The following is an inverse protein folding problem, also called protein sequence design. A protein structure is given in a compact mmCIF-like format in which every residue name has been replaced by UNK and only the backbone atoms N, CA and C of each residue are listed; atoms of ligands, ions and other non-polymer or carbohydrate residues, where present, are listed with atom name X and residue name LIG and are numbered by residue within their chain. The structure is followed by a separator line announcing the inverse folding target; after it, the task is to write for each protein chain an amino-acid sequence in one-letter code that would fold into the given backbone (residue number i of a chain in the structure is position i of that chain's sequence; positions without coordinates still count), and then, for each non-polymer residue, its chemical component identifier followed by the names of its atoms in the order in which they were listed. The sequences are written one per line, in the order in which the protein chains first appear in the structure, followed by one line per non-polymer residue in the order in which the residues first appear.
data_IF_918355694492
#
_entry.id   IF_918355694492
#
_cell.length_a   1.000
_cell.length_b   1.000
_cell.length_c   1.000
_cell.angle_alpha   90.00
_cell.angle_beta   90.00
_cell.angle_gamma   90.00
#
_symmetry.space_group_name_H-M   'P 1'
#
loop_
_entity.id
_entity.type
_entity.pdbx_description
1 polymer ?
#
# COMPACT_ATOMS: atom_id res chain seq x y z
N UNK A 1 17.94 3.35 -22.80
CA UNK A 1 16.99 2.71 -21.57
C UNK A 1 17.89 2.62 -20.84
N UNK A 2 17.22 3.17 -19.49
CA UNK A 2 18.10 2.79 -18.70
C UNK A 2 17.11 1.70 -17.72
N UNK A 3 18.49 0.65 -17.15
CA UNK A 3 18.65 -0.82 -16.96
C UNK A 3 18.61 -0.64 -15.39
N UNK A 4 17.67 -1.45 -14.75
CA UNK A 4 17.83 -1.56 -13.08
C UNK A 4 18.68 -2.69 -12.81
N UNK A 5 19.65 -2.66 -12.18
CA UNK A 5 20.37 -4.01 -11.81
C UNK A 5 19.65 -4.09 -10.16
N UNK A 6 18.82 -5.26 -10.89
CA UNK A 6 17.95 -5.91 -10.13
C UNK A 6 18.83 -6.57 -8.97
N UNK A 7 19.33 -7.65 -9.65
CA UNK A 7 20.58 -8.44 -8.66
C UNK A 7 21.29 -7.46 -7.75
N UNK A 8 21.71 -6.25 -8.24
CA UNK A 8 22.20 -5.75 -7.25
C UNK A 8 21.07 -4.99 -5.88
N UNK A 9 19.86 -4.66 -6.45
CA UNK A 9 18.85 -4.15 -5.44
C UNK A 9 18.85 -5.43 -4.09
N UNK A 10 18.23 -6.76 -4.62
CA UNK A 10 17.79 -7.87 -4.25
C UNK A 10 19.21 -8.15 -2.83
N UNK A 11 20.59 -8.32 -3.51
CA UNK A 11 21.78 -8.60 -2.68
C UNK A 11 21.91 -7.41 -1.78
N UNK A 12 21.71 -6.24 -1.75
CA UNK A 12 22.01 -5.22 -1.08
C UNK A 12 21.15 -5.46 -0.02
N UNK A 13 19.37 -5.53 0.06
CA UNK A 13 18.43 -5.71 0.48
C UNK A 13 18.66 -6.75 1.60
N UNK A 14 18.67 -8.12 0.98
CA UNK A 14 19.20 -9.31 1.62
C UNK A 14 20.16 -9.10 2.45
N UNK A 15 21.70 -8.57 2.55
CA UNK A 15 22.72 -8.38 3.22
C UNK A 15 22.03 -7.76 4.56
N UNK A 16 21.20 -6.30 4.34
CA UNK A 16 20.55 -5.53 5.38
C UNK A 16 19.67 -6.55 6.17
N UNK A 17 18.99 -7.58 5.53
CA UNK A 17 17.87 -8.33 6.69
C UNK A 17 18.84 -9.35 7.56
N UNK A 18 19.92 -9.46 6.84
CA UNK A 18 20.51 -10.93 7.50
C UNK A 18 21.53 -10.29 8.61
N UNK A 19 22.26 -8.81 8.16
CA UNK A 19 22.68 -8.55 9.06
C UNK A 19 22.59 -7.75 10.27
N UNK A 20 21.25 -7.31 10.13
CA UNK A 20 20.70 -6.65 10.71
C UNK A 20 19.71 -7.43 12.36
N UNK A 21 19.55 -8.80 11.76
CA UNK A 21 18.33 -8.58 12.75
C UNK A 21 19.12 -10.23 14.15
N UNK A 22 20.67 -9.94 13.93
CA UNK A 22 21.26 -11.17 14.47
C UNK A 22 22.30 -10.51 15.82
N UNK A 23 22.01 -8.94 15.42
CA UNK A 23 23.58 -8.27 16.25
C UNK A 23 22.72 -6.83 17.03
N UNK A 24 22.10 -6.46 16.83
CA UNK A 24 20.86 -5.19 17.37
C UNK A 24 21.06 -5.15 18.49
N UNK A 25 20.99 -4.19 19.54
CA UNK A 25 20.79 -3.98 20.76
C UNK A 25 19.13 -3.10 21.13
N UNK A 26 18.07 -3.89 21.29
CA UNK A 26 16.81 -3.57 21.29
C UNK A 26 16.49 -2.79 22.31
N UNK A 27 16.09 -1.38 22.06
CA UNK A 27 15.57 -0.48 23.39
C UNK A 27 14.21 -1.19 23.67
N UNK A 28 13.52 -2.01 22.92
CA UNK A 28 12.19 -2.46 23.79
C UNK A 28 12.06 -3.69 22.81
N UNK A 29 12.72 -4.98 23.57
CA UNK A 29 12.54 -6.11 22.92
C UNK A 29 11.48 -7.10 23.13
N UNK A 30 10.69 -6.27 24.25
CA UNK A 30 9.09 -6.92 24.28
C UNK A 30 8.07 -7.20 23.20
N UNK A 31 8.07 -5.75 22.07
CA UNK A 31 7.58 -5.56 21.30
C UNK A 31 7.59 -6.19 20.33
N UNK A 32 9.04 -7.05 20.12
CA UNK A 32 9.27 -8.45 19.58
C UNK A 32 7.84 -9.38 19.18
N UNK A 33 7.64 -9.87 20.13
CA UNK A 33 6.63 -10.68 20.73
C UNK A 33 5.12 -10.29 20.26
N UNK A 34 5.38 -8.93 19.97
CA UNK A 34 3.39 -8.68 19.07
C UNK A 34 3.65 -9.11 17.99
N UNK A 35 4.77 -8.99 17.23
CA UNK A 35 4.92 -9.53 15.53
C UNK A 35 4.83 -11.05 15.68
N UNK A 36 5.09 -11.75 16.60
CA UNK A 36 5.13 -13.22 16.50
C UNK A 36 5.75 -13.94 15.79
N UNK A 37 7.39 -13.47 15.49
CA UNK A 37 8.54 -13.88 14.85
C UNK A 37 8.43 -13.38 12.90
N UNK A 38 7.99 -12.54 13.05
CA UNK A 38 8.15 -11.82 11.28
C UNK A 38 9.18 -10.96 11.48
N UNK A 39 10.04 -11.86 10.55
CA UNK A 39 11.46 -11.13 10.62
C UNK A 39 11.33 -10.03 9.34
N UNK A 40 10.56 -9.75 8.63
CA UNK A 40 10.22 -8.31 7.57
C UNK A 40 8.67 -8.37 7.11
N UNK A 41 8.70 -6.56 7.47
CA UNK A 41 7.43 -6.04 7.47
C UNK A 41 7.30 -5.49 5.62
N UNK A 42 6.35 -5.41 4.61
CA UNK A 42 6.82 -5.18 3.25
C UNK A 42 5.81 -4.40 3.26
N UNK A 43 5.01 -2.49 3.60
CA UNK A 43 4.19 -1.97 3.60
C UNK A 43 4.26 -0.49 2.04
N UNK A 44 4.85 -1.10 1.25
CA UNK A 44 5.06 -0.49 -0.25
C UNK A 44 3.48 -0.27 -1.08
N UNK A 45 2.86 -1.38 -0.60
CA UNK A 45 1.21 -1.27 -1.20
C UNK A 45 0.44 -0.25 -0.82
N UNK A 46 -0.55 0.30 -1.52
CA UNK A 46 -1.65 0.97 -1.22
C UNK A 46 -3.14 -0.29 -1.98
N UNK A 47 -3.99 -0.70 -0.78
CA UNK A 47 -4.54 -1.61 -1.34
C UNK A 47 -5.74 -0.96 -2.54
N UNK A 48 -5.10 -0.91 -3.94
CA UNK A 48 -5.85 -0.34 -4.55
C UNK A 48 -6.60 -1.03 -5.48
N UNK A 49 -7.40 -0.87 -5.65
CA UNK A 49 -8.26 -1.76 -7.39
C UNK A 49 -7.72 -1.72 -8.94
N UNK A 50 -6.53 -0.98 -9.05
CA UNK A 50 -5.50 -1.48 -10.08
C UNK A 50 -4.15 -1.25 -8.86
N UNK A 51 -3.95 -2.95 -9.21
CA UNK A 51 -2.60 -3.42 -8.95
C UNK A 51 -1.26 -2.18 -9.61
N UNK A 52 -0.69 -1.05 -8.53
CA UNK A 52 0.02 -0.57 -9.84
C UNK A 52 1.53 -1.18 -10.30
N UNK A 53 1.89 -1.28 -11.04
CA UNK A 53 3.21 -2.13 -11.76
C UNK A 53 4.17 -1.98 -11.05
N UNK A 54 4.38 -0.46 -10.39
CA UNK A 54 6.13 -0.48 -9.31
C UNK A 54 5.54 -1.61 -8.48
N UNK A 55 4.06 -1.51 -7.74
CA UNK A 55 4.10 -3.00 -6.62
C UNK A 55 4.17 -4.26 -7.20
N UNK A 56 4.16 -4.48 -8.32
CA UNK A 56 4.15 -5.67 -9.22
C UNK A 56 5.27 -6.05 -9.03
N UNK A 57 6.75 -5.01 -9.43
CA UNK A 57 7.95 -4.76 -9.31
C UNK A 57 8.55 -5.39 -7.91
N UNK A 58 7.92 -4.59 -6.93
CA UNK A 58 7.85 -4.73 -5.98
C UNK A 58 7.88 -6.28 -5.29
N UNK A 59 6.30 -6.71 -5.58
CA UNK A 59 6.53 -8.49 -5.12
C UNK A 59 7.54 -8.97 -5.42
N UNK A 60 7.87 -9.20 -6.79
CA UNK A 60 9.06 -9.68 -7.77
C UNK A 60 9.90 -9.68 -7.08
N UNK A 61 10.52 -8.26 -6.06
CA UNK A 61 11.88 -8.26 -5.59
C UNK A 61 11.73 -8.86 -4.40
N UNK A 62 10.63 -8.44 -3.37
CA UNK A 62 10.52 -8.61 -2.55
C UNK A 62 10.42 -10.79 -2.24
N UNK A 63 10.05 -11.21 -3.31
CA UNK A 63 10.26 -12.63 -3.38
C UNK A 63 11.55 -12.81 -3.35
N UNK A 64 12.40 -12.47 -4.08
CA UNK A 64 13.56 -12.98 -4.01
C UNK A 64 15.37 -12.07 -3.34
N UNK A 65 14.36 -11.39 -2.16
CA UNK A 65 15.31 -11.22 -1.11
C UNK A 65 15.06 -12.12 -0.37
N UNK A 66 13.76 -12.23 0.21
CA UNK A 66 13.26 -13.41 1.22
C UNK A 66 13.90 -14.66 0.74
N UNK A 67 14.16 -15.56 -0.42
CA UNK A 67 14.92 -16.94 -0.96
C UNK A 67 16.30 -16.43 -0.74
N UNK A 68 16.50 -15.16 -1.06
CA UNK A 68 18.67 -15.01 -0.54
C UNK A 68 18.86 -14.91 0.69
N UNK A 69 17.96 -14.12 1.66
CA UNK A 69 17.91 -14.12 3.28
C UNK A 69 17.16 -15.52 3.86
N UNK A 70 16.83 -16.27 3.34
CA UNK A 70 16.69 -17.59 3.69
C UNK A 70 15.37 -17.27 4.71
N UNK A 71 14.77 -16.12 4.05
CA UNK A 71 13.26 -16.53 5.04
C UNK A 71 12.45 -17.12 4.20
N UNK A 72 11.28 -17.63 5.09
CA UNK A 72 9.80 -18.30 4.68
C UNK A 72 9.05 -17.32 4.59
N UNK A 73 7.97 -17.59 3.84
CA UNK A 73 6.57 -16.90 3.48
C UNK A 73 5.92 -16.60 5.30
N UNK A 74 6.46 -17.40 6.00
CA UNK A 74 5.74 -16.85 7.54
C UNK A 74 6.14 -16.29 7.72
N UNK A 75 7.64 -15.89 8.09
CA UNK A 75 8.40 -14.79 8.64
C UNK A 75 8.38 -13.14 8.21
N UNK A 76 7.46 -13.34 6.53
CA UNK A 76 7.07 -11.76 6.12
C UNK A 76 5.82 -11.43 6.10
N UNK A 77 5.37 -10.26 6.26
CA UNK A 77 4.26 -9.64 6.56
C UNK A 77 4.12 -8.69 5.39
N UNK A 78 3.64 -9.66 3.97
CA UNK A 78 3.48 -8.31 3.19
C UNK A 78 2.04 -7.20 3.55
N UNK A 79 2.02 -6.11 3.53
CA UNK A 79 0.71 -5.85 3.81
C UNK A 79 0.88 -4.68 2.94
N UNK A 80 -0.89 -4.72 2.61
CA UNK A 80 -1.41 -3.59 1.53
C UNK A 80 -2.09 -2.64 2.32
N UNK A 81 -1.91 -1.31 2.22
CA UNK A 81 -2.09 -0.45 3.48
C UNK A 81 -3.85 0.20 2.56
N UNK A 82 -4.88 -0.51 3.48
CA UNK A 82 -6.49 0.13 2.95
C UNK A 82 -6.65 0.99 4.10
N UNK A 83 -5.92 1.60 4.46
CA UNK A 83 -6.60 3.05 5.06
C UNK A 83 -5.87 4.24 4.40
N UNK A 84 -6.73 4.35 3.51
CA UNK A 84 -5.73 5.19 1.99
C UNK A 84 -7.33 5.80 1.62
N UNK A 85 -7.45 7.44 0.95
CA UNK A 85 -8.68 7.75 0.34
C UNK A 85 -8.54 7.34 -1.07
N UNK A 86 -9.13 6.62 -1.39
CA UNK A 86 -9.09 6.18 -2.54
C UNK A 86 -9.58 7.34 -3.84
N UNK A 87 -10.21 8.50 -3.50
CA UNK A 87 -10.50 9.57 -4.27
C UNK A 87 -8.82 10.17 -4.94
N UNK A 88 -7.92 10.11 -3.77
CA UNK A 88 -6.71 10.94 -3.59
C UNK A 88 -5.66 10.09 -4.58
N UNK A 89 -5.42 8.57 -4.10
CA UNK A 89 -4.47 8.22 -4.35
C UNK A 89 -4.03 7.90 -6.04
N UNK A 90 -3.11 7.53 -6.57
CA UNK A 90 -2.49 7.29 -8.13
C UNK A 90 -1.75 6.15 -8.19
N UNK A 91 -2.98 5.25 -9.29
CA UNK A 91 -3.84 5.61 -10.10
C UNK A 91 -5.41 5.97 -9.53
N UNK A 92 -6.22 5.97 -9.50
CA UNK A 92 -7.39 6.32 -8.61
C UNK A 92 -7.72 5.18 -8.20
N UNK A 93 -8.07 5.03 -7.15
CA UNK A 93 -8.20 4.02 -6.01
C UNK A 93 -9.68 4.00 -5.95
N UNK A 94 -10.43 4.19 -6.84
CA UNK A 94 -11.84 3.78 -6.80
C UNK A 94 -12.16 3.84 -8.47
N UNK A 95 -11.43 3.21 -9.06
CA UNK A 95 -11.46 3.25 -10.31
C UNK A 95 -10.93 2.29 -11.20
N UNK A 96 -11.68 1.11 -11.75
CA UNK A 96 -10.84 0.20 -12.76
C UNK A 96 -9.90 1.52 -14.07
N UNK A 97 -9.19 1.16 -14.19
CA UNK A 97 -8.09 1.41 -15.57
C UNK A 97 -8.56 1.03 -16.62
N UNK A 98 -9.34 0.54 -17.87
CA UNK A 98 -9.17 0.10 -18.91
C UNK A 98 -8.49 0.63 -20.18
N UNK A 99 -7.55 1.10 -20.36
CA UNK A 99 -6.54 2.08 -21.66
C UNK A 99 -7.90 3.64 -21.87
N UNK A 100 -8.78 3.75 -21.82
CA UNK A 100 -10.05 3.97 -22.42
C UNK A 100 -11.17 4.17 -21.44
N UNK A 101 -11.71 3.31 -20.89
CA UNK A 101 -12.81 3.21 -20.12
C UNK A 101 -12.58 3.21 -18.75
N UNK A 102 -12.93 3.78 -17.31
CA UNK A 102 -12.93 4.09 -16.20
C UNK A 102 -14.20 3.67 -15.59
N UNK A 103 -14.67 2.35 -15.07
CA UNK A 103 -15.75 2.32 -14.41
C UNK A 103 -15.49 2.57 -12.67
N UNK A 104 -15.92 3.30 -12.04
CA UNK A 104 -16.25 3.24 -10.97
C UNK A 104 -16.60 2.32 -9.78
N UNK A 105 -15.77 1.90 -8.66
CA UNK A 105 -16.22 0.51 -7.97
C UNK A 105 -15.93 0.61 -6.31
N UNK A 106 -15.61 1.58 -6.15
CA UNK A 106 -15.83 2.16 -4.40
C UNK A 106 -16.68 3.33 -4.32
N UNK A 107 -17.10 3.50 -3.25
CA UNK A 107 -16.96 5.19 -2.38
C UNK A 107 -16.05 5.62 -2.49
N UNK A 108 -15.48 7.02 -3.04
CA UNK A 108 -14.00 7.49 -2.61
C UNK A 108 -13.99 7.92 -1.66
N UNK A 109 -15.17 8.61 -0.63
CA UNK A 109 -15.15 9.06 0.61
C UNK A 109 -15.12 8.11 1.81
N UNK A 110 -15.75 6.67 1.86
CA UNK A 110 -15.56 5.84 2.89
C UNK A 110 -13.98 5.05 2.74
N UNK A 111 -14.03 4.45 3.79
CA UNK A 111 -12.98 3.77 4.31
C UNK A 111 -12.72 2.65 3.52
N UNK A 112 -11.81 2.23 2.86
CA UNK A 112 -12.17 0.67 2.07
C UNK A 112 -12.85 -0.36 2.86
N UNK A 113 -12.21 -0.51 4.21
CA UNK A 113 -12.10 -1.99 4.64
C UNK A 113 -13.65 -1.91 5.47
N UNK A 114 -14.14 -0.85 5.59
CA UNK A 114 -15.38 -0.45 5.68
C UNK A 114 -16.84 -0.77 4.77
N UNK A 115 -16.18 -0.88 3.63
CA UNK A 115 -17.40 -1.06 2.64
C UNK A 115 -17.56 -2.03 2.55
N UNK A 116 -19.27 -2.69 2.50
CA UNK A 116 -19.94 -3.92 2.27
C UNK A 116 -19.57 -4.37 0.74
N UNK A 117 -19.59 -3.51 -0.64
CA UNK A 117 -19.84 -3.95 -1.71
C UNK A 117 -18.85 -3.49 -2.73
N UNK A 118 -18.10 -4.20 -3.62
CA UNK A 118 -17.42 -3.80 -4.85
C UNK A 118 -18.83 -3.41 -6.03
N UNK A 119 -18.83 -2.15 -6.63
CA UNK A 119 -19.41 -1.40 -7.16
C UNK A 119 -19.52 -2.01 -8.82
N UNK A 120 -18.78 -3.00 -9.19
CA UNK A 120 -18.44 -3.42 -10.34
C UNK A 120 -19.60 -3.34 -11.68
N UNK A 121 -20.05 -2.75 -12.74
CA UNK A 121 -20.92 -3.32 -13.68
C UNK A 121 -20.22 -3.48 -14.82
N UNK A 122 -20.04 -4.51 -14.88
CA UNK A 122 -20.09 -4.60 -16.72
C UNK A 122 -20.36 -4.53 -17.81
N UNK A 123 -21.51 -4.28 -17.33
CA UNK A 123 -22.15 -3.52 -18.36
C UNK A 123 -22.46 -1.96 -18.66
N UNK A 124 -21.97 -1.31 -17.96
CA UNK A 124 -21.30 -0.07 -17.70
C UNK A 124 -19.91 0.28 -18.55
N UNK A 125 -18.98 -1.21 -18.68
CA UNK A 125 -17.76 -0.93 -19.30
C UNK A 125 -18.06 -1.47 -20.78
N UNK A 126 -18.63 -2.52 -21.07
CA UNK A 126 -19.30 -3.13 -22.67
C UNK A 126 -19.57 -1.51 -23.09
N UNK A 127 -20.76 -0.83 -22.48
CA UNK A 127 -21.28 0.03 -23.18
C UNK A 127 -20.66 1.31 -23.58
N UNK A 128 -19.50 1.58 -22.84
CA UNK A 128 -18.53 2.55 -22.79
C UNK A 128 -16.96 2.07 -23.86
N UNK A 129 -17.22 0.87 -23.98
CA UNK A 129 -15.40 0.33 -24.33
C UNK A 129 -15.70 -0.50 -25.38
N UNK A 130 -16.74 -1.15 -25.91
CA UNK A 130 -16.74 -1.46 -27.29
C UNK A 130 -16.90 -0.49 -28.50
N UNK A 131 -17.49 0.77 -28.02
CA UNK A 131 -17.33 1.74 -28.89
C UNK A 131 -16.29 2.27 -29.21
N UNK A 132 -15.40 2.16 -28.03
CA UNK A 132 -14.23 2.58 -28.41
C UNK A 132 -12.45 1.92 -28.39
N UNK A 133 -12.41 0.48 -28.15
CA UNK A 133 -11.55 -0.13 -28.48
C UNK A 133 -10.52 0.05 -30.10
N UNK A 134 -11.35 1.18 -30.97
CA UNK A 134 -10.10 1.67 -32.31
C UNK A 134 -9.18 2.09 -31.74
N UNK A 135 -8.95 2.59 -30.75
CA UNK A 135 -7.69 2.96 -30.45
C UNK A 135 -6.44 1.90 -30.05
N UNK A 136 -7.07 0.22 -30.29
CA UNK A 136 -5.82 -0.26 -29.96
C UNK A 136 -4.68 -0.17 -31.24
N UNK A 137 -3.64 -0.97 -31.24
CA UNK A 137 -2.89 -0.85 -32.46
C UNK A 137 -3.94 -2.01 -33.22
N UNK A 138 -4.42 -1.67 -34.92
CA UNK A 138 -5.21 -2.59 -35.36
C UNK A 138 -4.46 -3.84 -35.59
N UNK A 139 -3.27 -4.27 -35.88
CA UNK A 139 -2.58 -5.68 -35.69
C UNK A 139 -2.25 -6.60 -34.72
N UNK A 140 -2.73 -5.78 -33.41
CA UNK A 140 -3.05 -6.70 -32.30
C UNK A 140 -4.50 -7.11 -31.69
N UNK A 141 -5.24 -6.02 -32.58
CA UNK A 141 -6.99 -6.18 -32.06
C UNK A 141 -7.16 -7.20 -31.04
N UNK A 142 -6.74 -8.61 -31.50
CA UNK A 142 -7.16 -9.38 -31.03
C UNK A 142 -7.08 -10.21 -29.27
N UNK A 143 -5.79 -10.25 -29.37
CA UNK A 143 -4.43 -9.96 -28.49
C UNK A 143 -5.04 -9.47 -27.04
N UNK A 144 -5.25 -7.93 -27.39
CA UNK A 144 -6.01 -6.94 -26.61
C UNK A 144 -7.24 -7.21 -26.35
N UNK A 145 -8.17 -7.72 -27.06
CA UNK A 145 -9.75 -8.63 -26.76
C UNK A 145 -9.29 -9.38 -26.08
N UNK A 146 -8.52 -10.64 -26.03
CA UNK A 146 -8.59 -11.71 -25.27
C UNK A 146 -7.93 -11.10 -23.84
N UNK A 147 -6.96 -10.80 -23.68
CA UNK A 147 -6.28 -10.10 -22.20
C UNK A 147 -7.36 -8.84 -21.78
N UNK A 148 -8.13 -8.13 -22.07
CA UNK A 148 -9.07 -7.40 -21.58
C UNK A 148 -10.33 -8.66 -21.19
N UNK A 149 -11.25 -9.41 -21.83
CA UNK A 149 -11.37 -10.54 -21.37
C UNK A 149 -10.88 -11.26 -20.05
N UNK A 150 -9.92 -11.50 -20.12
CA UNK A 150 -9.71 -12.41 -19.07
C UNK A 150 -8.89 -11.26 -17.73
N UNK A 151 -9.06 -9.91 -17.91
CA UNK A 151 -8.93 -9.10 -16.41
C UNK A 151 -10.72 -8.62 -16.60
N UNK A 152 -11.62 -8.64 -17.08
CA UNK A 152 -13.37 -8.82 -17.06
C UNK A 152 -13.51 -9.72 -16.29
N UNK A 153 -13.02 -10.92 -16.46
CA UNK A 153 -13.44 -12.15 -15.94
C UNK A 153 -12.91 -12.09 -14.32
N UNK A 154 -11.95 -11.66 -14.24
CA UNK A 154 -11.29 -11.54 -12.90
C UNK A 154 -12.31 -10.64 -12.15
N UNK A 155 -12.60 -9.49 -12.34
CA UNK A 155 -13.16 -8.02 -11.97
C UNK A 155 -14.80 -9.07 -11.18
N UNK A 156 -16.05 -9.36 -12.54
CA UNK A 156 -16.78 -10.31 -12.76
C UNK A 156 -16.67 -11.28 -11.56
N UNK A 157 -16.15 -12.28 -11.70
CA UNK A 157 -15.46 -13.19 -10.44
C UNK A 157 -15.68 -12.83 -8.77
N UNK A 158 -15.12 -11.03 -8.42
CA UNK A 158 -14.97 -10.60 -7.63
C UNK A 158 -15.98 -9.81 -7.25
N UNK A 159 -16.75 -9.24 -7.73
CA UNK A 159 -17.74 -8.15 -7.45
C UNK A 159 -19.18 -8.64 -6.77
N UNK A 160 -19.69 -8.11 -6.45
CA UNK A 160 -20.67 -7.92 -5.25
C UNK A 160 -20.65 -7.65 -4.25
N UNK A 161 -21.63 -7.83 -2.97
CA UNK A 161 -21.31 -7.77 -1.67
C UNK A 161 -20.56 -8.92 -0.78
N UNK A 162 -20.22 -8.42 0.70
CA UNK A 162 -19.01 -8.71 0.95
C UNK A 162 -17.30 -7.51 1.39
N UNK A 163 -16.75 -8.35 2.00
CA UNK A 163 -15.55 -7.37 2.88
C UNK A 163 -14.51 -6.63 1.49
N UNK A 164 -14.98 -5.80 1.28
CA UNK A 164 -14.18 -5.16 -0.20
C UNK A 164 -12.91 -5.41 -0.08
N UNK A 165 -12.20 -5.10 1.40
CA UNK A 165 -10.33 -5.02 1.15
C UNK A 165 -10.40 -6.65 0.84
N UNK A 166 -10.74 -7.61 1.23
CA UNK A 166 -10.54 -9.02 0.27
C UNK A 166 -10.47 -9.22 -0.66
N UNK A 167 -11.78 -8.52 -1.02
CA UNK A 167 -12.18 -9.10 -2.64
C UNK A 167 -10.87 -7.94 -3.62
N UNK A 168 -10.50 -6.84 -3.06
CA UNK A 168 -9.52 -6.19 -3.84
C UNK A 168 -7.78 -7.01 -3.64
N UNK A 169 -7.85 -7.47 -2.60
CA UNK A 169 -6.86 -8.36 -2.37
C UNK A 169 -7.10 -9.89 -3.16
N UNK A 170 -8.09 -10.46 -3.73
CA UNK A 170 -7.91 -11.90 -4.23
C UNK A 170 -8.38 -11.33 -6.04
N UNK A 171 -8.39 -9.89 -6.30
CA UNK A 171 -8.32 -9.46 -7.45
C UNK A 171 -6.90 -9.39 -7.23
N UNK A 172 -6.53 -8.41 -6.64
CA UNK A 172 -4.90 -8.65 -6.92
C UNK A 172 -3.82 -9.86 -7.27
N UNK A 173 -4.63 -10.38 -6.51
CA UNK A 173 -3.71 -12.03 -6.38
C UNK A 173 -4.06 -12.62 -7.74
N UNK A 174 -4.95 -13.03 -8.22
CA UNK A 174 -5.79 -13.08 -9.95
C UNK A 174 -4.69 -12.29 -10.61
N UNK A 175 -4.09 -11.17 -10.46
CA UNK A 175 -3.65 -10.69 -11.62
C UNK A 175 -2.09 -10.72 -11.30
N UNK A 176 -1.35 -11.18 -10.28
CA UNK A 176 -0.65 -11.24 -9.98
C UNK A 176 -0.32 -12.82 -10.25
N UNK A 177 -1.08 -13.61 -10.88
CA UNK A 177 -0.99 -15.07 -11.59
C UNK A 177 -1.40 -15.08 -12.86
N UNK A 178 -1.53 -14.03 -13.63
CA UNK A 178 -1.52 -13.70 -14.84
C UNK A 178 -0.38 -13.33 -15.10
N UNK A 179 0.35 -12.54 -14.26
CA UNK A 179 1.72 -12.39 -14.90
C UNK A 179 3.07 -14.06 -14.39
N UNK A 180 2.42 -14.96 -13.88
CA UNK A 180 2.79 -15.88 -14.06
C UNK A 180 4.65 -15.61 -12.86
N UNK A 181 4.48 -14.59 -12.06
CA UNK A 181 5.99 -14.59 -11.15
C UNK A 181 5.03 -15.18 -9.48
N UNK A 182 6.04 -15.88 -9.30
CA UNK A 182 5.81 -15.73 -7.72
C UNK A 182 5.86 -15.29 -7.15
N UNK A 183 5.21 -14.49 -6.32
CA UNK A 183 4.65 -13.41 -5.54
C UNK A 183 4.49 -13.82 -3.67
N UNK A 184 4.74 -13.00 -3.09
CA UNK A 184 4.54 -13.16 -1.69
C UNK A 184 3.03 -12.61 -1.57
N UNK A 185 2.09 -13.43 -1.08
CA UNK A 185 0.38 -12.83 -0.79
C UNK A 185 1.01 -12.20 -0.14
N UNK A 186 -0.47 -10.67 -0.14
CA UNK A 186 -0.90 -9.57 0.03
C UNK A 186 -1.64 -9.97 1.57
N UNK A 187 -2.17 -8.86 2.63
CA UNK A 187 -2.55 -8.94 3.75
C UNK A 187 -3.24 -7.48 3.70
N UNK A 188 -4.34 -7.51 3.96
CA UNK A 188 -5.06 -5.78 4.71
C UNK A 188 -4.47 -5.53 5.82
N UNK A 189 -3.97 -4.33 5.66
CA UNK A 189 -3.44 -3.53 6.63
C UNK A 189 -4.23 -3.72 8.01
N UNK A 190 -6.01 -3.41 7.83
CA UNK A 190 -6.43 -3.30 9.03
C UNK A 190 -6.80 -4.43 9.29
N UNK A 191 -6.76 -5.91 8.99
CA UNK A 191 -6.65 -6.91 9.36
C UNK A 191 -5.69 -7.60 10.12
N UNK A 192 -4.47 -7.66 9.27
CA UNK A 192 -3.09 -7.86 9.57
C UNK A 192 -2.36 -6.77 10.77
N UNK A 193 -2.19 -6.38 10.97
CA UNK A 193 -1.85 -5.00 11.40
C UNK A 193 -1.76 -4.07 12.39
N UNK A 194 -3.31 -3.57 12.60
CA UNK A 194 -4.16 -2.46 13.31
C UNK A 194 -4.47 -3.07 14.63
N UNK A 195 -4.45 -4.29 14.73
CA UNK A 195 -4.19 -4.83 16.12
C UNK A 195 -2.97 -4.79 16.87
N UNK A 196 -1.40 -5.19 15.92
CA UNK A 196 -0.37 -5.23 16.90
C UNK A 196 0.01 -4.00 16.90
N UNK A 197 -0.41 -2.49 16.60
CA UNK A 197 -0.04 -1.41 15.90
C UNK A 197 -0.32 -0.65 17.24
N UNK A 198 -1.63 -1.21 17.56
CA UNK A 198 -2.76 -0.81 18.88
C UNK A 198 -1.99 -1.32 20.41
N UNK A 199 -1.46 -2.69 20.11
CA UNK A 199 -0.74 -3.44 20.91
C UNK A 199 0.92 -2.29 21.13
N UNK A 200 1.95 -2.21 20.19
CA UNK A 200 3.20 -1.21 20.28
C UNK A 200 2.39 -0.30 21.03
N UNK A 201 1.41 0.45 20.70
CA UNK A 201 1.29 2.11 20.87
C UNK A 201 1.00 1.85 22.50
N UNK A 202 -0.25 1.34 23.03
CA UNK A 202 -0.36 1.13 24.04
C UNK A 202 1.15 1.01 25.14
N UNK A 203 2.00 -0.14 24.17
CA UNK A 203 3.26 -0.21 25.41
C UNK A 203 4.20 0.91 25.70
N UNK A 204 4.18 1.17 24.44
CA UNK A 204 4.81 3.17 24.36
C UNK A 204 4.45 3.80 25.14
N UNK A 205 2.98 4.17 25.18
CA UNK A 205 2.34 4.65 26.48
C UNK A 205 2.88 4.57 27.58
N UNK A 206 2.52 3.34 28.05
CA UNK A 206 3.37 3.03 29.44
C UNK A 206 5.01 3.11 30.17
N UNK A 207 5.19 3.08 28.59
CA UNK A 207 6.88 3.54 28.67
C UNK A 207 7.12 4.82 29.28
N UNK A 208 6.48 5.76 29.24
CA UNK A 208 6.34 7.25 29.15
C UNK A 208 6.92 7.84 27.73
N UNK A 209 6.52 7.39 26.72
CA UNK A 209 6.28 7.53 24.93
C UNK A 209 4.55 7.94 24.53
N UNK A 210 3.99 8.47 25.17
CA UNK A 210 2.12 8.46 24.26
C UNK A 210 2.61 8.62 23.11
N UNK A 211 2.05 8.04 22.00
CA UNK A 211 2.40 9.02 20.84
C UNK A 211 1.33 10.52 20.11
N UNK A 212 0.57 10.85 21.22
CA UNK A 212 -0.06 12.19 20.88
C UNK A 212 1.12 13.25 21.30
N UNK A 213 2.40 12.97 21.86
CA UNK A 213 3.05 13.96 22.17
C UNK A 213 4.41 13.31 21.46
N UNK A 214 4.38 12.43 20.58
CA UNK A 214 5.52 12.17 19.62
C UNK A 214 5.91 13.76 18.07
N UNK A 215 7.36 13.72 18.43
CA UNK A 215 7.12 14.88 17.29
C UNK A 215 6.80 14.75 15.99
N UNK A 216 6.55 15.75 15.27
CA UNK A 216 6.24 15.93 14.23
C UNK A 216 6.98 16.54 13.35
N UNK A 217 7.91 16.21 11.78
CA UNK A 217 8.46 17.44 11.03
C UNK A 217 7.91 18.61 11.02
N UNK A 218 8.36 20.24 11.45
CA UNK A 218 7.90 20.99 11.37
C UNK A 218 7.53 21.77 9.96
N UNK A 219 8.57 21.08 9.04
CA UNK A 219 7.51 21.54 7.54
C UNK A 219 6.17 21.61 7.07
N UNK A 220 5.58 21.47 7.79
CA UNK A 220 4.10 20.68 7.88
C UNK A 220 3.23 21.87 8.49
N UNK A 221 2.66 23.23 7.55
CA UNK A 221 2.19 24.43 7.97
C UNK A 221 -0.19 23.95 7.64
N UNK A 222 -0.18 23.20 6.96
CA UNK A 222 -1.16 22.73 7.05
C UNK A 222 -1.86 21.99 8.77
N UNK A 223 -1.34 22.24 9.69
CA UNK A 223 -1.52 21.17 10.90
C UNK A 223 -1.48 22.15 11.88
N UNK A 224 -2.13 23.30 11.98
CA UNK A 224 -2.52 23.72 13.43
C UNK A 224 -3.61 23.37 14.27
N UNK A 225 -4.65 22.87 13.57
CA UNK A 225 -5.93 22.54 14.01
C UNK A 225 -6.19 21.10 14.06
N UNK A 226 -5.43 20.60 13.47
CA UNK A 226 -5.51 18.29 13.97
C UNK A 226 -4.63 17.83 14.15
N UNK A 227 -4.89 16.48 14.73
CA UNK A 227 -3.87 15.61 14.90
C UNK A 227 -2.95 14.78 14.15
N UNK A 228 -3.54 14.59 12.94
CA UNK A 228 -2.79 13.89 11.91
C UNK A 228 -2.33 12.46 11.66
N UNK A 229 -2.27 12.15 13.51
CA UNK A 229 -1.69 10.70 13.48
C UNK A 229 -2.88 9.60 13.69
N UNK A 230 -4.28 10.42 13.96
CA UNK A 230 -5.57 9.31 14.18
C UNK A 230 -6.41 10.08 12.88
N UNK A 231 -7.49 9.12 12.50
CA UNK A 231 -8.68 9.79 11.95
C UNK A 231 -9.95 9.08 12.51
N UNK A 232 -11.09 10.00 12.70
CA UNK A 232 -12.07 9.01 13.24
C UNK A 232 -12.69 8.52 12.08
N UNK A 233 -14.06 7.29 12.45
CA UNK A 233 -14.45 7.28 11.81
C UNK A 233 -15.88 7.67 11.68
N UNK A 234 -16.75 8.50 11.02
CA UNK A 234 -18.25 8.78 11.28
C UNK A 234 -18.94 7.89 11.40
N UNK A 235 -20.55 7.68 11.35
CA UNK A 235 -21.55 6.76 11.10
C UNK A 235 -21.82 6.10 9.49
N UNK A 236 -21.47 7.04 8.78
CA UNK A 236 -21.17 6.29 7.52
C UNK A 236 -20.06 5.60 7.05
N UNK A 237 -19.29 5.27 7.90
CA UNK A 237 -17.80 4.89 7.71
C UNK A 237 -16.88 5.88 6.85
N UNK A 238 -16.81 7.00 6.96
CA UNK A 238 -16.63 8.08 6.43
C UNK A 238 -15.05 8.47 7.31
N UNK A 239 -13.82 8.83 6.71
CA UNK A 239 -12.52 9.72 7.65
C UNK A 239 -13.11 10.85 7.74
N UNK A 240 -12.95 11.25 9.43
CA UNK A 240 -12.78 12.54 10.17
C UNK A 240 -11.19 13.29 10.47
N UNK A 241 -11.39 14.11 10.17
CA UNK A 241 -10.42 14.84 11.24
C UNK A 241 -10.24 14.89 12.67
N UNK A 242 -9.30 14.79 13.52
CA UNK A 242 -9.23 13.73 14.76
C UNK A 242 -8.14 15.35 15.12
N UNK A 243 -8.85 15.96 16.21
CA UNK A 243 -7.95 16.93 17.05
C UNK A 243 -7.92 16.84 18.41
N UNK A 244 -6.79 17.19 19.15
CA UNK A 244 -6.16 16.18 20.49
C UNK A 244 -6.77 17.31 21.13
N UNK A 245 -7.85 17.59 22.08
CA UNK A 245 -7.91 18.42 23.19
C UNK A 245 -8.14 18.26 24.27
N UNK A 246 -7.28 19.19 25.30
CA UNK A 246 -6.39 18.61 26.58
C UNK A 246 -6.25 17.04 26.72
N UNK A 247 -6.94 16.36 26.72
CA UNK A 247 -6.59 14.60 26.89
C UNK A 247 -7.59 13.71 26.40
N UNK A 248 -8.24 14.54 25.06
CA UNK A 248 -9.08 13.79 24.26
C UNK A 248 -8.78 14.31 22.91
N UNK A 249 -9.17 12.78 22.10
CA UNK A 249 -9.33 13.15 20.44
C UNK A 249 -10.93 13.34 20.17
N UNK A 250 -11.29 14.23 19.44
CA UNK A 250 -11.80 14.99 19.12
C UNK A 250 -12.68 14.78 17.57
N UNK A 251 -13.53 14.24 16.75
CA UNK A 251 -13.87 14.14 15.55
C UNK A 251 -15.20 14.47 15.46
N UNK A 252 -15.97 15.14 13.99
CA UNK A 252 -17.28 14.82 14.10
C UNK A 252 -17.73 13.87 13.67
N UNK A 253 -18.69 13.22 14.48
CA UNK A 253 -19.45 11.95 14.00
C UNK A 253 -20.60 11.64 12.95
N UNK A 254 -21.64 12.65 13.17
CA UNK A 254 -22.35 13.32 11.89
C UNK A 254 -22.93 14.76 11.80
N UNK A 255 -23.67 15.21 11.65
CA UNK A 255 -24.06 16.85 11.51
C UNK A 255 -24.28 17.36 12.51
N UNK A 256 -24.87 16.38 13.71
CA UNK A 256 -24.94 17.20 15.14
C UNK A 256 -24.26 16.98 16.61
N UNK A 257 -23.26 15.96 16.42
CA UNK A 257 -22.59 15.52 17.10
C UNK A 257 -20.92 15.48 16.71
N UNK A 258 -20.28 15.38 18.20
CA UNK A 258 -18.55 14.96 17.99
C UNK A 258 -18.84 13.51 18.74
N UNK A 259 -17.80 13.32 18.22
CA UNK A 259 -17.38 12.01 18.97
C UNK A 259 -15.87 12.58 20.16
N UNK A 260 -15.74 12.11 21.10
CA UNK A 260 -14.68 12.45 22.34
C UNK A 260 -14.23 11.12 22.51
N UNK A 261 -12.86 10.68 22.59
CA UNK A 261 -12.17 9.62 22.85
C UNK A 261 -11.24 9.90 23.92
N UNK A 262 -11.06 9.29 25.19
CA UNK A 262 -10.30 9.90 26.31
C UNK A 262 -8.87 9.03 25.83
N UNK A 263 -7.72 10.08 25.82
CA UNK A 263 -6.08 9.08 25.90
C UNK A 263 -6.45 7.85 26.27
N UNK A 264 -6.32 7.12 27.27
CA UNK A 264 -6.53 6.32 27.57
C UNK A 264 -7.61 4.98 27.05
N UNK A 265 -8.03 5.64 26.02
CA UNK A 265 -9.25 4.28 25.36
C UNK A 265 -9.17 4.20 23.93
N UNK A 266 -7.95 5.07 23.55
CA UNK A 266 -6.98 5.59 22.12
C UNK A 266 -7.18 4.36 21.26
N UNK A 267 -6.45 3.18 22.32
CA UNK A 267 -6.13 2.02 21.67
C UNK A 267 -7.20 1.05 21.45
N UNK A 268 -7.89 0.52 22.33
CA UNK A 268 -9.48 -0.04 22.17
C UNK A 268 -10.16 0.50 20.95
N UNK A 269 -10.50 2.57 20.90
CA UNK A 269 -10.69 2.44 19.41
C UNK A 269 -9.98 2.10 18.37
N UNK A 270 -8.66 2.50 17.94
CA UNK A 270 -8.06 1.86 16.90
C UNK A 270 -8.22 0.29 16.82
N UNK A 271 -8.64 -0.63 17.92
CA UNK A 271 -8.89 -2.14 18.24
C UNK A 271 -10.13 -2.38 17.34
N UNK A 272 -10.99 -1.31 17.24
CA UNK A 272 -12.69 -1.31 16.83
C UNK A 272 -12.80 -0.80 16.15
N UNK A 273 -11.92 0.10 15.35
CA UNK A 273 -12.16 0.63 13.87
C UNK A 273 -12.84 2.39 14.11
N UNK A 274 -12.78 2.46 15.34
CA UNK A 274 -13.58 4.16 15.53
C UNK A 274 -12.59 5.23 15.40
N UNK A 275 -11.59 4.93 15.49
CA UNK A 275 -10.60 5.33 14.58
C UNK A 275 -9.07 4.65 13.84
N UNK A 276 -9.12 5.48 12.94
CA UNK A 276 -7.86 4.74 11.66
C UNK A 276 -6.89 5.73 11.98
N UNK A 277 -5.45 4.45 12.12
CA UNK A 277 -3.96 5.19 12.08
C UNK A 277 -4.05 6.02 10.82
N UNK A 278 -3.21 6.80 10.74
CA UNK A 278 -2.34 7.41 10.05
C UNK A 278 -0.91 6.87 9.61
N UNK A 279 -0.46 7.56 8.45
CA UNK A 279 0.79 6.87 7.80
C UNK A 279 1.72 7.19 9.07
N UNK A 280 2.23 8.19 9.54
CA UNK A 280 3.24 8.57 10.98
C UNK A 280 2.56 7.31 11.77
N UNK A 281 1.60 6.82 12.60
CA UNK A 281 1.74 5.93 13.44
C UNK A 281 1.80 4.58 12.71
N UNK A 282 1.55 4.54 11.45
CA UNK A 282 2.04 3.20 10.86
C UNK A 282 3.48 2.85 10.98
N UNK A 283 4.74 3.56 11.00
CA UNK A 283 5.64 4.01 10.56
C UNK A 283 6.25 3.79 12.08
N UNK A 284 5.91 4.40 13.21
CA UNK A 284 6.20 4.61 14.36
C UNK A 284 6.00 3.24 14.75
N UNK A 285 4.66 2.21 14.80
CA UNK A 285 4.82 1.18 15.30
C UNK A 285 5.53 -0.10 14.52
N UNK A 286 5.46 0.14 13.16
CA UNK A 286 6.44 -0.85 12.25
C UNK A 286 7.79 -0.74 12.63
N UNK A 287 8.20 0.59 12.74
CA UNK A 287 9.79 1.15 13.21
C UNK A 287 10.20 0.52 14.39
N UNK A 288 9.31 0.58 15.32
CA UNK A 288 9.68 0.71 16.62
C UNK A 288 9.40 -1.03 16.97
N UNK A 289 8.60 -1.80 16.99
CA UNK A 289 8.92 -3.20 16.68
C UNK A 289 10.45 -3.77 15.92
N UNK A 290 10.48 -4.31 16.94
CA UNK A 290 12.07 -4.43 17.27
C UNK A 290 12.79 -4.24 15.81
N UNK A 291 12.78 -3.04 15.81
CA UNK A 291 13.90 -2.68 14.03
C UNK A 291 13.97 -4.08 12.98
N UNK A 292 12.74 -4.21 12.97
CA UNK A 292 12.13 -5.17 11.45
C UNK A 292 12.70 -4.80 10.64
N UNK A 293 13.60 -5.01 9.56
CA UNK A 293 13.75 -3.86 8.44
C UNK A 293 12.56 -3.88 7.75
N UNK A 294 11.99 -2.58 7.29
CA UNK A 294 10.66 -2.41 6.53
C UNK A 294 10.83 -1.66 5.19
N UNK A 295 10.48 -2.72 4.36
CA UNK A 295 10.55 -2.58 2.57
C UNK A 295 10.05 -1.65 2.71
N UNK A 296 9.39 -0.46 2.29
CA UNK A 296 9.26 1.21 2.21
C UNK A 296 9.40 1.15 0.18
N UNK A 297 7.97 1.16 0.09
CA UNK A 297 7.76 2.16 -1.53
C UNK A 297 8.26 3.29 -2.12
N UNK A 298 7.96 4.00 -2.87
CA UNK A 298 8.16 5.38 -3.61
C UNK A 298 7.41 6.16 -2.73
N UNK A 299 6.20 6.02 -2.20
CA UNK A 299 6.03 7.14 -1.22
C UNK A 299 6.58 7.43 -0.08
N UNK A 300 7.05 6.00 0.36
CA UNK A 300 7.77 5.85 1.60
C UNK A 300 9.54 7.11 1.83
N UNK A 301 10.25 6.84 0.47
CA UNK A 301 11.52 6.73 0.12
C UNK A 301 11.53 8.95 0.38
N UNK A 302 10.51 9.45 0.72
CA UNK A 302 10.72 10.84 0.70
C UNK A 302 10.41 11.54 2.02
N UNK A 303 9.36 10.22 2.51
CA UNK A 303 8.62 11.31 4.01
C UNK A 303 9.33 9.70 4.94
N UNK A 304 9.23 8.85 4.92
CA UNK A 304 9.69 7.67 6.39
C UNK A 304 10.27 8.33 6.52
N UNK A 305 11.81 8.45 6.13
CA UNK A 305 13.33 8.66 6.61
C UNK A 305 12.95 9.66 7.70
N UNK A 306 12.78 11.05 7.28
CA UNK A 306 12.20 11.99 8.41
C UNK A 306 11.37 11.47 9.44
N UNK A 307 10.75 10.50 9.10
CA UNK A 307 9.44 10.31 10.71
C UNK A 307 10.48 9.53 11.32
N UNK A 308 11.10 8.06 10.41
CA UNK A 308 11.77 7.49 11.39
C UNK A 308 12.81 8.03 12.39
N UNK A 309 13.95 8.67 11.19
CA UNK A 309 14.39 9.17 12.50
C UNK A 309 14.47 10.37 13.64
N UNK A 310 12.94 11.32 12.99
CA UNK A 310 12.50 12.06 14.20
C UNK A 310 12.26 10.66 15.55
N UNK A 311 11.38 9.68 15.12
CA UNK A 311 10.82 8.66 16.08
C UNK A 311 11.74 8.23 17.12
N UNK A 312 12.75 7.84 16.20
CA UNK A 312 14.02 6.90 16.51
C UNK A 312 14.79 7.95 17.99
N UNK A 313 15.00 8.90 17.53
CA UNK A 313 15.63 10.23 18.34
C UNK A 313 14.14 10.43 19.35
N UNK A 314 13.40 10.80 19.44
CA UNK A 314 12.42 10.61 20.41
C UNK A 314 12.39 9.20 21.59
N UNK A 315 12.61 8.27 21.08
CA UNK A 315 12.22 7.35 21.61
C UNK A 315 13.93 6.42 22.24
N UNK A 316 15.06 7.53 22.22
CA UNK A 316 16.46 6.96 22.09
C UNK A 316 16.61 5.53 21.19
N UNK A 317 16.24 5.65 20.19
CA UNK A 317 16.63 4.32 19.55
C UNK A 317 18.10 4.71 18.23
N UNK A 318 19.12 3.69 18.22
CA UNK A 318 20.22 4.35 18.07
C UNK A 318 20.35 4.02 16.29
N UNK A 319 18.94 2.89 15.98
CA UNK A 319 18.58 2.76 14.36
C UNK A 319 17.96 3.31 13.77
N UNK A 320 18.13 3.98 12.63
CA UNK A 320 17.92 5.01 12.13
C UNK A 320 17.17 4.58 10.60
N UNK A 321 16.93 5.55 9.93
CA UNK A 321 16.09 5.25 8.60
C UNK A 321 16.85 4.14 7.40
N UNK A 322 18.24 4.51 7.59
CA UNK A 322 19.43 4.00 6.26
C UNK A 322 19.23 2.56 7.05
N UNK A 323 18.79 1.58 8.67
CA UNK A 323 19.21 0.87 8.46
C UNK A 323 17.97 -0.05 8.58
N UNK A 324 16.49 0.51 9.14
CA UNK A 324 15.36 0.70 9.00
C UNK A 324 14.17 0.54 7.79
N UNK A 325 14.84 1.18 6.64
CA UNK A 325 14.09 1.29 5.47
C UNK A 325 14.58 0.78 4.64
N UNK A 326 14.51 -0.61 4.11
CA UNK A 326 14.79 -1.08 2.30
C UNK A 326 13.81 -0.39 1.84
N UNK A 327 14.33 -0.28 0.52
CA UNK A 327 13.97 -0.17 -0.66
C UNK A 327 14.15 -0.98 -2.05
N UNK A 328 13.02 -1.06 -2.87
CA UNK A 328 12.98 -1.96 -3.93
C UNK A 328 13.28 -0.61 -4.91
N UNK A 329 14.21 0.37 -5.18
CA UNK A 329 13.63 1.66 -6.09
C UNK A 329 12.68 2.59 -6.80
N UNK A 330 11.65 2.23 -6.53
CA UNK A 330 10.76 2.89 -6.51
C UNK A 330 10.59 2.28 -8.29
N UNK A 331 11.11 1.55 -8.78
CA UNK A 331 10.92 1.40 -10.34
C UNK A 331 9.73 0.67 -10.87
N UNK A 332 9.64 2.11 -12.08
CA UNK A 332 8.30 1.31 -13.02
C UNK A 332 8.62 0.97 -14.06
N UNK A 333 8.65 -0.47 -13.97
CA UNK A 333 9.23 -1.19 -15.40
C UNK A 333 8.62 -0.81 -16.72
N UNK A 334 7.61 -0.95 -16.46
CA UNK A 334 6.19 -0.57 -17.73
C UNK A 334 5.15 0.77 -17.56
N UNK A 335 4.69 1.49 -18.33
CA UNK A 335 3.95 2.79 -18.81
C UNK A 335 2.86 2.78 -19.83
N UNK A 336 2.62 3.11 -20.00
CA UNK A 336 1.47 3.54 -20.84
C UNK A 336 0.68 5.11 -21.06
N UNK A 337 1.18 5.40 -22.01
CA UNK A 337 0.34 6.71 -22.35
C UNK A 337 -1.17 6.96 -23.22
N UNK A 338 -1.70 8.01 -23.06
CA UNK A 338 -3.06 8.40 -23.90
C UNK A 338 -2.76 9.71 -23.50
N UNK A 339 -2.65 10.36 -25.08
CA UNK A 339 -2.41 12.17 -24.72
C UNK A 339 -2.10 12.65 -23.92
N UNK A 340 -0.51 12.24 -23.63
CA UNK A 340 0.04 12.55 -22.47
C UNK A 340 0.19 12.69 -21.12
N UNK A 341 -1.17 11.50 -20.72
CA UNK A 341 -1.61 11.05 -19.66
C UNK A 341 -0.76 9.67 -19.48
N UNK A 342 -0.12 9.33 -18.01
CA UNK A 342 0.52 8.03 -17.84
C UNK A 342 -0.82 7.28 -16.85
N UNK A 343 -0.50 6.18 -17.49
CA UNK A 343 -1.23 4.81 -16.56
C UNK A 343 -0.04 3.30 -16.27
N UNK A 344 -0.50 3.58 -14.81
CA UNK A 344 0.74 2.64 -14.94
C UNK A 344 -0.05 1.27 -13.82
N UNK A 345 -1.36 1.28 -14.12
CA UNK A 345 -2.23 0.22 -13.07
C UNK A 345 -2.39 -0.69 -13.84
N UNK A 346 -2.29 -2.45 -13.48
CA UNK A 346 -2.14 -3.58 -13.94
C UNK A 346 -2.94 -3.68 -15.02
N UNK A 347 -3.87 -3.25 -14.78
CA UNK A 347 -5.57 -4.03 -16.39
C UNK A 347 -4.59 -3.23 -17.86
N UNK A 348 -4.10 -1.64 -17.32
CA UNK A 348 -3.97 -1.56 -18.68
C UNK A 348 -2.62 -1.45 -19.07
N UNK A 349 -1.71 -2.02 -18.31
CA UNK A 349 -0.49 -2.61 -18.60
C UNK A 349 -0.06 -3.64 -19.41
N UNK A 350 -1.02 -5.01 -18.16
CA UNK A 350 -1.09 -6.32 -19.03
C UNK A 350 -1.61 -6.42 -20.22
N UNK A 351 -3.13 -5.44 -20.70
CA UNK A 351 -3.71 -5.13 -21.81
C UNK A 351 -2.89 -4.92 -22.90
N UNK A 352 -2.00 -4.10 -22.71
CA UNK A 352 -0.76 -3.39 -23.69
C UNK A 352 0.72 -4.73 -23.87
N UNK A 353 0.90 -4.95 -22.38
CA UNK A 353 2.53 -5.52 -22.69
C UNK A 353 2.24 -7.22 -22.80
N UNK A 354 1.25 -7.49 -22.21
CA UNK A 354 0.90 -9.29 -22.01
C UNK A 354 1.88 -9.69 -20.74
N UNK A 355 2.30 -11.11 -20.62
CA UNK A 355 2.32 -11.54 -19.78
C UNK A 355 4.13 -11.44 -20.13
N UNK A 356 4.42 -11.71 -21.42
CA UNK A 356 5.93 -12.19 -21.43
C UNK A 356 6.65 -11.01 -21.67
N UNK A 357 6.16 -10.14 -21.84
CA UNK A 357 6.92 -8.45 -22.05
C UNK A 357 7.31 -8.27 -20.45
N UNK A 358 5.83 -8.16 -19.54
CA UNK A 358 6.02 -8.11 -17.95
C UNK A 358 7.21 -8.73 -17.41
N UNK A 359 7.19 -10.09 -18.01
CA UNK A 359 7.76 -10.92 -17.57
C UNK A 359 9.74 -10.17 -17.38
N UNK A 360 9.74 -10.03 -19.05
CA UNK A 360 11.09 -9.44 -19.83
C UNK A 360 11.52 -8.23 -18.63
N UNK A 361 10.79 -7.27 -18.90
CA UNK A 361 10.61 -5.99 -18.10
C UNK A 361 11.22 -6.24 -16.79
N UNK A 362 10.73 -7.46 -15.73
CA UNK A 362 10.74 -7.61 -14.63
C UNK A 362 12.06 -7.98 -14.56
N UNK A 363 12.76 -9.13 -14.91
CA UNK A 363 13.77 -9.79 -15.33
C UNK A 363 15.16 -8.98 -15.40
N UNK A 364 14.62 -8.58 -16.74
CA UNK A 364 16.15 -7.45 -17.20
C UNK A 364 16.36 -6.26 -16.75
N UNK A 365 15.00 -5.85 -16.00
CA UNK A 365 15.08 -4.04 -15.42
C UNK A 365 14.57 -3.29 -16.32
N UNK A 366 14.13 -3.85 -17.30
CA UNK A 366 13.65 -2.43 -19.11
C UNK A 366 12.84 -1.60 -17.94
N UNK A 367 12.97 -0.64 -18.74
CA UNK A 367 12.12 0.75 -18.83
C UNK A 367 11.35 0.91 -20.09
N UNK A 368 9.95 0.33 -20.27
CA UNK A 368 9.18 0.51 -21.61
C UNK A 368 8.00 1.10 -21.27
N UNK A 369 7.94 2.44 -22.38
CA UNK A 369 6.96 3.35 -22.61
C UNK A 369 6.18 2.86 -23.76
N UNK A 370 5.08 3.06 -23.91
CA UNK A 370 4.29 2.63 -25.14
C UNK A 370 3.09 3.84 -25.01
N UNK A 371 2.77 4.64 -26.27
CA UNK A 371 1.31 5.30 -26.38
C UNK A 371 0.45 4.74 -27.35
N UNK A 372 -0.53 4.28 -26.75
CA UNK A 372 -1.49 3.52 -27.20
C UNK A 372 -2.10 3.92 -28.67
N UNK A 373 -1.53 5.03 -29.38
CA UNK A 373 -1.73 5.65 -30.74
C UNK A 373 -0.39 5.85 -31.65
N UNK A 374 0.76 5.17 -31.16
CA UNK A 374 1.71 5.41 -31.49
C UNK A 374 2.92 4.53 -31.30
N UNK A 375 3.41 3.50 -32.06
CA UNK A 375 4.39 2.44 -31.58
C UNK A 375 5.91 3.76 -31.46
N UNK A 376 6.43 4.12 -30.51
CA UNK A 376 7.54 5.20 -30.00
C UNK A 376 8.55 3.94 -30.11
N UNK A 377 9.48 3.31 -31.26
CA UNK A 377 10.76 2.72 -31.24
C UNK A 377 11.88 3.41 -30.66
#
# INVERSE_FOLDING_TARGET
MDRLNIEAVTKRNAKIITDGAQSRDLRFPRLRETFAGVELISTFSHLNVNLPIDEVYGNYVLRQMAARAGLTAEAIRNVAYDNIHPGHDAPKGYRVQYVIVNPHVLDPERVIHLQDALKYDSNAVIRDGQNRIKSAPEQKIEEFRARYDEIDAIYRKHSGSGHVAERIIAIRKDFLALTGIEVIAEQPFSQSLTRPLADVLEFLCREGFPFWEMPVPAHRDRYVDYTFLVEGVDALGSRQPARFEGTQFVFRYDDTSERRIPAGKIFDALRSFEVVPTMPLVILATATAPQVPHLGGRVWKSYAPVHVDAQAKWLGIDERSDTLILSTEGYKPLITYRQNQEFTGFPAIYMTYGREIIQKALREGLQLRVEFKRIVY
#
